data_IF_716829678146
#
_entry.id   IF_716829678146
#
_cell.length_a   1.000
_cell.length_b   1.000
_cell.length_c   1.000
_cell.angle_alpha   90.00
_cell.angle_beta   90.00
_cell.angle_gamma   90.00
#
_symmetry.space_group_name_H-M   'P 1'
#
loop_
_entity.id
_entity.type
_entity.pdbx_description
1 polymer ?
#
# COMPACT_ATOMS: atom_id res chain seq x y z
N UNK A 1 -4.16 11.99 28.79
CA UNK A 1 -3.39 11.28 28.69
C UNK A 1 -4.27 10.39 28.15
N UNK A 2 -3.85 9.49 27.20
CA UNK A 2 -4.44 8.16 26.74
C UNK A 2 -3.75 7.19 27.84
N UNK A 3 -4.25 6.11 28.45
CA UNK A 3 -3.41 5.20 29.78
C UNK A 3 -3.67 3.99 28.83
N UNK A 4 -2.22 3.59 28.43
CA UNK A 4 -2.23 2.58 27.23
C UNK A 4 -1.76 0.70 28.08
N UNK A 5 -1.91 1.32 29.15
CA UNK A 5 -1.59 -0.15 30.69
C UNK A 5 -3.14 -0.11 30.51
N UNK A 6 -3.83 0.11 30.11
CA UNK A 6 -5.61 -0.29 30.00
C UNK A 6 -5.88 -0.46 28.66
N UNK A 7 -5.47 -0.62 27.54
CA UNK A 7 -5.66 -1.23 26.24
C UNK A 7 -6.34 -2.21 26.36
N UNK A 8 -7.36 -2.00 25.05
CA UNK A 8 -8.48 -2.75 24.99
C UNK A 8 -8.36 -3.10 23.60
N UNK A 9 -9.29 -4.33 22.82
CA UNK A 9 -9.24 -4.60 21.30
C UNK A 9 -10.64 -5.17 22.04
N UNK A 10 -11.55 -4.56 21.20
CA UNK A 10 -12.87 -4.84 20.74
C UNK A 10 -13.33 -4.96 19.97
N UNK A 11 -14.56 -5.10 19.47
CA UNK A 11 -15.70 -5.55 18.50
C UNK A 11 -17.01 -4.72 19.00
N UNK A 12 -17.81 -4.26 17.78
CA UNK A 12 -18.52 -4.01 17.69
C UNK A 12 -19.78 -4.70 16.56
N UNK A 13 -20.65 -5.15 16.87
CA UNK A 13 -21.51 -6.33 16.29
C UNK A 13 -22.96 -5.56 16.33
N UNK A 14 -23.35 -6.03 14.72
CA UNK A 14 -24.88 -5.84 14.04
C UNK A 14 -25.06 -7.03 14.03
N UNK A 15 -26.41 -7.40 15.54
CA UNK A 15 -27.07 -7.76 15.69
C UNK A 15 -28.16 -8.94 14.82
N UNK A 16 -28.05 -7.66 13.71
CA UNK A 16 -29.04 -7.97 12.34
C UNK A 16 -28.70 -8.63 11.55
N UNK A 17 -27.34 -8.72 11.30
CA UNK A 17 -26.93 -9.63 9.72
C UNK A 17 -25.38 -10.22 10.22
N UNK A 18 -24.99 -9.81 11.61
CA UNK A 18 -23.81 -10.24 11.79
C UNK A 18 -22.47 -9.88 11.84
N UNK A 19 -22.39 -8.70 10.89
CA UNK A 19 -21.06 -7.71 10.82
C UNK A 19 -20.82 -7.57 11.69
N UNK A 20 -19.09 -7.46 11.82
CA UNK A 20 -18.33 -6.57 12.54
C UNK A 20 -17.72 -5.83 12.57
N UNK A 21 -17.74 -4.80 13.18
CA UNK A 21 -16.11 -3.62 13.46
C UNK A 21 -15.42 -4.00 14.63
N UNK A 22 -14.02 -4.00 14.47
CA UNK A 22 -12.93 -4.59 15.00
C UNK A 22 -12.24 -3.31 15.63
N UNK A 23 -12.12 -2.69 16.71
CA UNK A 23 -11.18 -1.21 16.89
C UNK A 23 -10.34 -1.42 18.38
N UNK A 24 -9.47 -0.62 18.70
CA UNK A 24 -9.05 -0.53 19.86
C UNK A 24 -9.54 0.88 20.31
N UNK A 25 -8.87 0.63 21.76
CA UNK A 25 -9.59 1.76 22.98
C UNK A 25 -8.38 1.66 24.09
N UNK A 26 -7.94 2.52 25.04
CA UNK A 26 -7.33 2.92 26.38
C UNK A 26 -8.03 3.68 27.05
N UNK A 27 -9.56 4.04 26.70
CA UNK A 27 -10.70 4.30 28.04
C UNK A 27 -11.00 3.17 28.83
N UNK A 28 -11.11 4.22 30.20
CA UNK A 28 -11.34 3.04 31.07
C UNK A 28 -12.42 1.94 30.70
N UNK A 29 -13.66 2.35 29.98
CA UNK A 29 -14.59 1.27 29.91
C UNK A 29 -15.06 0.77 28.40
N UNK A 30 -15.90 0.07 27.86
CA UNK A 30 -16.18 -0.16 26.64
C UNK A 30 -17.33 0.91 26.09
N UNK A 31 -18.32 0.85 27.08
CA UNK A 31 -19.15 1.89 27.36
C UNK A 31 -19.08 2.93 26.79
N UNK A 32 -18.05 3.40 27.27
CA UNK A 32 -17.59 5.45 27.22
C UNK A 32 -16.76 5.26 25.69
N UNK A 33 -16.55 3.73 25.16
CA UNK A 33 -15.74 4.15 23.97
C UNK A 33 -17.02 3.99 23.21
N UNK A 34 -18.22 3.31 23.00
CA UNK A 34 -19.41 3.07 22.56
C UNK A 34 -20.29 4.43 22.64
N UNK A 35 -20.14 5.09 23.75
CA UNK A 35 -21.25 6.45 23.75
C UNK A 35 -19.72 7.49 22.42
N UNK A 36 -18.42 7.36 22.68
CA UNK A 36 -18.24 8.03 21.50
C UNK A 36 -18.28 7.86 20.38
N UNK A 37 -18.51 6.56 19.60
CA UNK A 37 -19.05 6.10 18.28
C UNK A 37 -20.16 6.23 18.01
N UNK A 38 -21.16 6.20 19.39
CA UNK A 38 -22.61 6.93 18.92
C UNK A 38 -22.96 8.60 18.96
N UNK A 39 -22.30 9.12 19.46
CA UNK A 39 -22.29 10.60 19.11
C UNK A 39 -21.55 10.69 17.99
N UNK A 40 -20.28 10.09 17.32
CA UNK A 40 -19.75 10.68 16.42
C UNK A 40 -20.70 10.16 15.21
N UNK A 41 -21.40 9.09 15.32
CA UNK A 41 -22.86 8.87 13.90
C UNK A 41 -23.68 9.80 14.13
N UNK A 42 -23.95 10.54 15.28
CA UNK A 42 -25.46 11.40 15.22
C UNK A 42 -24.53 12.81 14.99
N UNK A 43 -23.05 13.03 14.90
CA UNK A 43 -22.39 14.04 14.00
C UNK A 43 -22.98 13.83 12.49
N UNK A 44 -22.15 13.05 12.12
CA UNK A 44 -22.20 12.68 10.75
C UNK A 44 -23.42 12.48 9.99
N UNK A 45 -24.40 11.75 10.90
CA UNK A 45 -25.93 12.37 10.09
C UNK A 45 -26.30 13.54 10.01
N UNK A 46 -25.19 14.64 10.58
CA UNK A 46 -25.45 16.09 10.55
C UNK A 46 -24.84 17.07 9.76
N UNK A 47 -23.90 15.80 9.00
CA UNK A 47 -22.96 16.67 7.80
C UNK A 47 -21.64 17.34 8.55
N UNK A 48 -21.50 16.82 10.23
CA UNK A 48 -20.69 17.14 10.85
C UNK A 48 -19.11 16.57 11.14
N UNK A 49 -18.96 15.29 10.24
CA UNK A 49 -18.46 14.25 11.01
C UNK A 49 -18.15 13.92 9.71
N UNK A 50 -16.90 13.33 9.24
CA UNK A 50 -16.78 12.42 7.59
C UNK A 50 -17.15 11.17 8.41
N UNK A 51 -17.77 10.13 7.18
CA UNK A 51 -17.66 8.57 7.57
C UNK A 51 -17.21 7.98 8.59
N UNK A 52 -17.20 7.60 9.20
CA UNK A 52 -16.33 5.75 9.69
C UNK A 52 -16.80 5.10 9.58
N UNK A 53 -16.10 3.99 9.78
CA UNK A 53 -16.32 2.20 9.28
C UNK A 53 -17.17 1.42 10.52
N UNK A 54 -17.09 2.10 11.32
CA UNK A 54 -17.95 1.56 12.20
C UNK A 54 -19.77 2.15 12.26
N UNK A 55 -20.51 3.00 11.65
CA UNK A 55 -21.42 3.89 11.48
C UNK A 55 -21.70 2.99 10.71
N UNK A 56 -21.52 1.85 9.47
CA UNK A 56 -21.94 0.86 8.76
C UNK A 56 -23.07 0.03 9.76
N UNK A 57 -22.43 -0.53 11.34
CA UNK A 57 -22.89 -1.36 12.17
C UNK A 57 -23.54 -0.83 13.26
N UNK A 58 -23.62 0.59 13.23
CA UNK A 58 -24.94 1.74 14.18
C UNK A 58 -25.67 2.22 13.67
N UNK A 59 -25.61 1.92 12.00
CA UNK A 59 -27.03 2.46 11.11
C UNK A 59 -28.40 1.22 11.51
N UNK A 60 -28.04 0.22 11.91
CA UNK A 60 -29.59 -0.92 12.03
C UNK A 60 -29.48 -0.64 13.15
N UNK A 61 -29.17 0.10 14.11
CA UNK A 61 -29.90 0.54 15.57
C UNK A 61 -29.50 -1.01 16.26
N UNK A 62 -29.46 -1.90 16.18
CA UNK A 62 -29.55 -2.90 16.93
C UNK A 62 -27.86 -4.06 16.79
N UNK A 63 -27.14 -3.25 17.88
CA UNK A 63 -25.73 -3.65 17.73
C UNK A 63 -25.07 -3.94 19.51
N UNK A 64 -24.19 -4.74 19.56
CA UNK A 64 -23.34 -4.97 20.68
C UNK A 64 -22.36 -4.97 20.64
N UNK A 65 -21.42 -4.23 21.79
CA UNK A 65 -19.87 -3.85 21.91
C UNK A 65 -19.60 -5.05 22.67
N UNK A 66 -18.60 -5.80 22.67
CA UNK A 66 -17.52 -6.85 23.08
C UNK A 66 -16.58 -7.03 22.89
N UNK A 67 -16.08 -7.19 24.32
CA UNK A 67 -14.45 -7.30 24.80
C UNK A 67 -14.01 -8.80 24.25
N UNK A 68 -12.62 -8.05 23.11
CA UNK A 68 -11.92 -9.48 22.58
C UNK A 68 -10.98 -9.49 23.78
N UNK A 69 -9.95 -8.98 23.95
CA UNK A 69 -8.69 -9.00 24.72
C UNK A 69 -8.59 -7.47 25.62
N UNK A 70 -8.23 -7.68 27.02
CA UNK A 70 -7.63 -6.98 27.36
C UNK A 70 -5.97 -6.56 27.18
N UNK A 71 -5.60 -5.82 26.67
CA UNK A 71 -4.03 -5.60 26.04
C UNK A 71 -3.60 -4.19 27.09
N UNK A 72 -2.67 -4.79 27.75
CA UNK A 72 -1.11 -3.82 28.54
C UNK A 72 -0.88 -3.52 27.39
N UNK A 73 -0.60 -1.98 27.04
CA UNK A 73 1.04 -1.70 26.30
C UNK A 73 1.54 0.18 26.67
N UNK A 74 2.65 -0.06 26.24
CA UNK A 74 3.47 1.68 26.40
C UNK A 74 2.98 2.22 25.66
N UNK A 75 2.45 2.26 24.19
CA UNK A 75 2.24 3.08 22.77
C UNK A 75 1.19 2.51 22.18
N UNK A 76 0.46 3.64 21.20
CA UNK A 76 -0.79 3.84 20.63
C UNK A 76 -0.43 2.60 19.85
N UNK A 77 1.20 3.02 18.97
CA UNK A 77 1.13 1.87 17.86
C UNK A 77 1.27 0.32 18.07
N UNK A 78 1.48 -0.39 19.43
CA UNK A 78 1.38 -1.40 20.19
C UNK A 78 0.00 -1.73 19.70
N UNK A 79 -0.66 -1.05 20.81
CA UNK A 79 -1.70 -1.42 20.51
C UNK A 79 -2.54 -1.27 19.02
N UNK A 80 -2.05 -0.60 18.11
CA UNK A 80 -2.77 -0.44 17.12
C UNK A 80 -2.18 -1.77 15.88
N UNK A 81 -1.25 -2.42 16.43
CA UNK A 81 -0.54 -3.48 16.11
C UNK A 81 -1.05 -4.86 16.20
N UNK A 82 -1.51 -4.49 17.76
CA UNK A 82 -2.69 -5.54 18.36
C UNK A 82 -4.24 -5.82 18.02
N UNK A 83 -4.58 -4.48 16.86
CA UNK A 83 -5.70 -4.12 17.10
C UNK A 83 -5.51 -4.87 14.98
N UNK A 84 -5.03 -4.81 14.53
CA UNK A 84 -3.96 -5.12 12.89
C UNK A 84 -4.54 -6.62 13.18
N UNK A 85 -3.82 -7.00 13.87
CA UNK A 85 -3.82 -8.71 13.88
C UNK A 85 -5.03 -9.44 13.88
N UNK A 86 -6.34 -8.28 14.85
CA UNK A 86 -8.15 -8.64 14.88
C UNK A 86 -8.32 -8.70 13.73
N UNK A 87 -7.89 -7.48 12.97
CA UNK A 87 -8.71 -6.91 11.61
C UNK A 87 -8.25 -7.91 10.75
N UNK A 88 -7.13 -8.51 10.53
CA UNK A 88 -6.45 -9.47 9.57
C UNK A 88 -7.10 -11.18 9.84
N UNK A 89 -6.95 -11.37 10.78
CA UNK A 89 -7.73 -12.93 11.80
C UNK A 89 -9.24 -12.95 11.73
N UNK A 90 -9.98 -11.66 11.35
CA UNK A 90 -11.21 -11.85 11.62
C UNK A 90 -12.27 -10.88 10.49
N UNK A 91 -13.81 -12.09 10.05
CA UNK A 91 -14.39 -11.37 9.20
C UNK A 91 -14.56 -9.94 9.86
N UNK A 92 -14.38 -8.91 9.43
CA UNK A 92 -14.81 -7.30 9.41
C UNK A 92 -14.98 -6.70 8.59
N UNK A 93 -15.69 -5.24 8.95
CA UNK A 93 -15.94 -4.45 7.89
C UNK A 93 -14.91 -3.48 7.86
N UNK A 94 -14.12 -3.53 8.47
CA UNK A 94 -12.90 -2.49 8.69
C UNK A 94 -12.49 -2.08 7.21
N UNK A 95 -12.51 -1.15 7.00
CA UNK A 95 -12.15 -0.28 5.46
C UNK A 95 -10.22 -0.07 5.39
N UNK A 96 -9.72 -0.20 6.52
CA UNK A 96 -8.53 0.52 6.96
C UNK A 96 -7.52 -0.29 7.78
N UNK A 97 -6.49 -1.04 7.44
CA UNK A 97 -5.72 -1.36 8.12
C UNK A 97 -4.78 -0.56 9.05
N UNK A 98 -4.50 -0.75 10.60
CA UNK A 98 -3.16 0.01 11.16
C UNK A 98 -2.17 -0.25 10.87
N UNK A 99 -0.96 0.83 10.08
CA UNK A 99 0.51 0.05 9.90
C UNK A 99 0.35 -0.09 9.05
N UNK A 100 -0.30 -0.21 8.19
CA UNK A 100 -0.32 -0.92 6.68
C UNK A 100 0.69 0.00 5.60
N UNK A 101 1.40 -0.39 4.56
CA UNK A 101 2.65 0.08 4.16
C UNK A 101 2.22 0.30 2.99
N UNK A 102 2.46 0.86 2.19
CA UNK A 102 2.13 1.35 0.59
C UNK A 102 2.28 -0.30 -0.31
N UNK A 103 3.67 -0.53 0.39
CA UNK A 103 4.14 -2.23 -0.06
C UNK A 103 3.15 -3.24 -0.45
N UNK A 104 2.74 -3.32 1.60
CA UNK A 104 1.63 -4.44 1.40
C UNK A 104 0.50 -4.63 0.61
N UNK A 105 -0.27 -3.23 0.47
CA UNK A 105 -1.13 -2.55 0.10
C UNK A 105 -0.72 -3.00 -1.68
N UNK A 106 -0.06 -2.67 -2.38
CA UNK A 106 0.36 -2.89 -3.67
C UNK A 106 0.21 -4.47 -3.62
N UNK A 107 0.82 -5.34 -2.83
CA UNK A 107 0.74 -6.90 -2.87
C UNK A 107 -0.66 -7.34 -2.83
N UNK A 108 -1.18 -6.77 -1.70
CA UNK A 108 -2.80 -7.57 -1.46
C UNK A 108 -3.16 -7.16 -2.40
N UNK A 109 -3.68 -6.17 -3.08
CA UNK A 109 -4.44 -5.82 -4.35
C UNK A 109 -3.43 -5.95 -5.47
N UNK A 110 -3.32 -6.76 -5.98
CA UNK A 110 -1.88 -6.81 -6.72
C UNK A 110 -2.81 -7.01 -8.42
N UNK A 111 -3.66 -7.79 -7.76
CA UNK A 111 -4.91 -8.48 -9.34
C UNK A 111 -5.54 -7.03 -9.80
N UNK A 112 -5.94 -6.78 -8.60
CA UNK A 112 -7.23 -5.53 -8.97
C UNK A 112 -6.42 -4.44 -9.62
N UNK A 113 -4.77 -4.03 -9.24
CA UNK A 113 -4.36 -2.73 -9.83
C UNK A 113 -4.27 -3.67 -11.14
N UNK A 114 -3.75 -4.59 -11.62
CA UNK A 114 -3.19 -5.33 -12.73
C UNK A 114 -4.30 -4.46 -13.85
N UNK A 115 -5.82 -5.48 -13.47
CA UNK A 115 -6.94 -5.06 -14.21
C UNK A 115 -7.15 -3.98 -14.28
N UNK A 116 -6.97 -3.12 -13.63
CA UNK A 116 -7.66 -1.98 -13.65
C UNK A 116 -6.34 -1.05 -14.44
N UNK A 117 -5.49 -1.45 -14.79
CA UNK A 117 -4.36 -0.90 -15.63
C UNK A 117 -4.15 -1.48 -17.18
N UNK A 118 -4.95 -2.72 -17.03
CA UNK A 118 -5.37 -3.08 -18.08
C UNK A 118 -6.69 -2.48 -19.57
N UNK A 119 -7.49 -2.17 -18.51
CA UNK A 119 -8.30 -1.63 -18.95
C UNK A 119 -8.49 -0.56 -19.27
N UNK A 120 -7.17 0.48 -18.76
CA UNK A 120 -7.04 1.90 -18.63
C UNK A 120 -6.06 1.94 -20.61
N UNK A 121 -5.50 1.05 -20.01
CA UNK A 121 -4.73 0.78 -21.63
C UNK A 121 -5.67 0.68 -22.80
N UNK A 122 -6.52 -0.28 -22.39
CA UNK A 122 -7.49 -0.78 -23.57
C UNK A 122 -8.17 0.51 -24.17
N UNK A 123 -8.99 1.13 -23.18
CA UNK A 123 -9.75 2.34 -23.37
C UNK A 123 -8.59 3.51 -24.14
N UNK A 124 -8.06 3.69 -23.65
CA UNK A 124 -6.65 4.88 -23.91
C UNK A 124 -5.44 4.64 -24.85
N UNK A 125 -6.40 3.34 -25.79
CA UNK A 125 -5.31 2.79 -26.54
C UNK A 125 -4.81 3.26 -27.24
N UNK A 126 -5.71 4.33 -28.45
CA UNK A 126 -5.55 5.32 -29.44
C UNK A 126 -4.99 6.40 -29.16
N UNK A 127 -5.06 7.34 -28.17
CA UNK A 127 -4.54 8.21 -27.22
C UNK A 127 -3.03 8.15 -26.78
N UNK A 128 -2.74 6.66 -26.40
CA UNK A 128 -1.17 6.30 -25.70
C UNK A 128 -0.93 6.29 -27.18
N UNK A 129 -1.25 5.76 -27.92
CA UNK A 129 -0.60 5.45 -29.44
C UNK A 129 0.09 6.52 -30.08
N UNK A 130 -0.99 7.71 -30.29
CA UNK A 130 -1.16 9.19 -30.56
C UNK A 130 0.09 9.78 -29.78
N UNK A 131 0.25 10.20 -28.55
CA UNK A 131 1.34 10.67 -27.96
C UNK A 131 2.79 9.77 -28.29
N UNK A 132 2.86 8.54 -28.13
CA UNK A 132 3.89 7.74 -28.43
C UNK A 132 4.56 7.93 -30.00
N UNK A 133 3.35 8.52 -31.07
CA UNK A 133 4.11 9.10 -32.22
C UNK A 133 4.08 10.39 -32.49
N UNK A 134 3.53 11.49 -31.63
CA UNK A 134 4.53 12.62 -31.63
C UNK A 134 5.97 13.01 -30.44
N UNK A 135 5.85 12.17 -29.48
CA UNK A 135 6.86 12.17 -28.92
C UNK A 135 8.23 11.63 -29.69
N UNK A 136 7.68 10.34 -30.73
CA UNK A 136 9.13 10.27 -31.66
C UNK A 136 9.21 10.89 -32.87
N UNK A 137 8.19 11.82 -33.64
CA UNK A 137 8.73 12.98 -34.11
C UNK A 137 9.30 13.76 -33.93
N UNK A 138 8.80 14.38 -32.59
CA UNK A 138 9.52 15.65 -31.82
C UNK A 138 10.86 15.14 -31.43
N UNK A 139 10.93 14.11 -31.23
CA UNK A 139 12.38 13.85 -30.81
C UNK A 139 12.74 12.79 -31.83
N UNK A 140 12.92 13.05 -33.18
CA UNK A 140 13.53 12.16 -33.92
C UNK A 140 14.91 12.34 -34.28
N UNK A 141 15.33 13.66 -34.28
CA UNK A 141 17.21 13.89 -34.31
C UNK A 141 18.03 13.30 -33.01
N UNK A 142 17.31 13.75 -31.66
CA UNK A 142 17.90 13.06 -30.53
C UNK A 142 17.99 11.96 -30.52
N UNK A 143 16.92 11.03 -31.22
CA UNK A 143 16.37 9.31 -30.60
C UNK A 143 18.10 8.98 -32.26
N UNK A 144 18.22 9.33 -33.01
CA UNK A 144 18.92 9.22 -34.15
C UNK A 144 20.16 9.43 -33.44
N UNK A 145 20.58 10.26 -32.79
CA UNK A 145 22.01 10.88 -32.21
C UNK A 145 22.23 10.04 -31.28
N UNK A 146 21.41 9.81 -30.38
CA UNK A 146 21.94 8.64 -29.04
C UNK A 146 22.12 7.37 -29.87
N UNK A 147 21.62 6.81 -30.59
CA UNK A 147 21.60 5.63 -31.56
C UNK A 147 23.01 5.49 -32.29
N UNK A 148 23.51 6.45 -32.56
CA UNK A 148 24.98 6.46 -33.26
C UNK A 148 25.50 6.71 -32.54
N UNK A 149 25.71 7.63 -31.23
CA UNK A 149 26.77 7.21 -29.84
C UNK A 149 27.28 5.95 -29.77
N UNK A 150 28.57 5.47 -30.19
CA UNK A 150 29.30 4.58 -29.62
C UNK A 150 29.45 4.76 -28.24
N UNK A 151 29.43 3.73 -27.70
CA UNK A 151 30.13 3.13 -26.13
C UNK A 151 30.66 2.48 -26.01
N UNK A 152 31.96 2.71 -26.01
CA UNK A 152 32.86 1.54 -25.62
C UNK A 152 33.25 1.20 -24.06
N UNK A 153 32.76 -0.37 -24.01
CA UNK A 153 32.69 -0.72 -22.32
C UNK A 153 34.34 -1.12 -22.02
N UNK A 154 34.77 -0.14 -20.72
CA UNK A 154 35.76 -0.25 -20.30
C UNK A 154 36.45 -1.10 -20.20
N UNK A 155 35.34 -2.17 -19.15
CA UNK A 155 35.53 -3.77 -18.85
C UNK A 155 36.33 -4.88 -19.52
N UNK A 156 35.36 -4.91 -20.68
CA UNK A 156 35.35 -5.60 -21.57
C UNK A 156 35.59 -5.30 -23.32
N UNK A 157 36.33 -4.35 -23.37
CA UNK A 157 36.48 -3.25 -24.72
C UNK A 157 35.62 -3.49 -25.34
N UNK A 158 34.07 -4.14 -25.69
CA UNK A 158 32.78 -4.59 -26.40
C UNK A 158 32.31 -2.75 -26.92
N UNK A 159 32.50 -2.67 -27.77
CA UNK A 159 31.95 -1.82 -28.65
C UNK A 159 29.87 -1.80 -28.80
N UNK A 160 29.27 -1.03 -27.94
CA UNK A 160 27.94 -1.12 -28.81
C UNK A 160 27.10 0.33 -28.95
N UNK A 161 26.07 0.85 -29.09
CA UNK A 161 25.52 1.59 -28.77
C UNK A 161 25.62 2.39 -27.46
N UNK A 162 25.52 3.83 -26.98
CA UNK A 162 24.67 4.74 -26.12
C UNK A 162 23.89 3.72 -25.30
N UNK A 163 22.82 3.50 -26.21
CA UNK A 163 20.89 3.35 -26.32
C UNK A 163 21.11 1.76 -25.84
N UNK A 164 22.33 0.89 -25.98
CA UNK A 164 22.35 -0.58 -25.50
C UNK A 164 23.56 -0.70 -24.46
N UNK A 165 23.78 0.31 -23.67
CA UNK A 165 24.90 0.20 -22.84
C UNK A 165 24.31 -0.28 -21.08
N UNK A 166 23.02 -0.09 -21.16
CA UNK A 166 22.48 -0.73 -19.53
C UNK A 166 21.98 -2.16 -19.96
N UNK A 167 21.71 -2.53 -21.53
CA UNK A 167 21.70 -4.05 -21.72
C UNK A 167 23.16 -4.81 -21.50
N UNK A 168 23.86 -4.18 -22.34
CA UNK A 168 25.70 -4.56 -22.18
C UNK A 168 25.75 -4.98 -20.47
N UNK A 169 25.65 -3.95 -19.86
CA UNK A 169 26.22 -4.28 -18.39
C UNK A 169 25.16 -5.40 -18.09
N UNK A 170 24.11 -5.92 -18.21
CA UNK A 170 23.63 -7.01 -17.74
C UNK A 170 24.05 -8.33 -18.58
N UNK A 171 25.10 -8.26 -19.67
CA UNK A 171 25.50 -9.40 -19.86
C UNK A 171 26.33 -10.19 -19.26
N UNK A 172 26.09 -11.60 -19.30
CA UNK A 172 27.18 -12.59 -19.00
C UNK A 172 29.06 -12.28 -19.12
N UNK A 173 29.25 -11.54 -20.58
CA UNK A 173 30.54 -11.33 -20.64
C UNK A 173 30.68 -9.83 -19.92
N UNK A 174 30.21 -8.96 -19.19
CA UNK A 174 30.50 -7.39 -18.88
C UNK A 174 30.53 -8.22 -17.43
N UNK A 175 29.71 -9.03 -17.25
CA UNK A 175 29.57 -9.87 -15.12
C UNK A 175 31.09 -10.27 -15.32
N UNK A 176 31.26 -11.17 -16.29
CA UNK A 176 32.32 -12.42 -16.19
C UNK A 176 33.67 -11.61 -16.13
N UNK A 177 33.63 -10.54 -17.18
CA UNK A 177 35.20 -9.55 -17.14
C UNK A 177 34.78 -8.59 -15.74
N UNK A 178 33.85 -8.23 -15.29
CA UNK A 178 34.09 -7.63 -13.50
C UNK A 178 34.14 -8.25 -12.59
N UNK A 179 33.87 -9.77 -12.86
CA UNK A 179 34.53 -10.51 -11.79
C UNK A 179 36.00 -10.76 -11.87
N UNK A 180 36.65 -10.76 -12.87
CA UNK A 180 38.03 -10.93 -13.36
C UNK A 180 38.84 -9.75 -13.11
N UNK A 181 38.19 -8.53 -13.14
CA UNK A 181 39.22 -7.57 -13.46
C UNK A 181 39.44 -7.19 -11.63
N UNK A 182 37.78 -7.59 -10.89
CA UNK A 182 38.41 -7.60 -9.49
C UNK A 182 39.33 -8.66 -8.49
N UNK A 183 39.63 -9.51 -9.18
CA UNK A 183 40.72 -10.38 -8.54
C UNK A 183 41.93 -10.19 -9.17
N UNK A 184 42.16 -9.28 -9.46
CA UNK A 184 43.82 -9.06 -10.03
C UNK A 184 44.55 -7.49 -9.23
N UNK A 185 43.45 -6.94 -7.99
CA UNK A 185 43.90 -6.54 -7.13
C UNK A 185 44.40 -7.15 -5.69
N UNK A 186 45.64 -8.41 -5.78
CA UNK A 186 45.65 -8.28 -4.52
C UNK A 186 47.54 -7.64 -4.08
N UNK A 187 47.33 -6.66 -3.30
CA UNK A 187 48.26 -6.43 -2.22
C UNK A 187 49.25 -5.22 -2.91
#
# INVERSE_FOLDING_TARGET
>A
MVNYALGKVYKIIDNTNGNAYVGSTGERTLARRLSTHVKDYRRYLKGNKNFITSFDILENGNYSIILIENYSCDSKDQLRARERYYIENTECVNKVIPGRTKKEYRLDNKERIRKAAKEYRSRNREHITEIKKEYRSNNRERIKECRSMKYECPVCGSICSKSSKARHEKTKKYQSAINTSFSLEPS
#
